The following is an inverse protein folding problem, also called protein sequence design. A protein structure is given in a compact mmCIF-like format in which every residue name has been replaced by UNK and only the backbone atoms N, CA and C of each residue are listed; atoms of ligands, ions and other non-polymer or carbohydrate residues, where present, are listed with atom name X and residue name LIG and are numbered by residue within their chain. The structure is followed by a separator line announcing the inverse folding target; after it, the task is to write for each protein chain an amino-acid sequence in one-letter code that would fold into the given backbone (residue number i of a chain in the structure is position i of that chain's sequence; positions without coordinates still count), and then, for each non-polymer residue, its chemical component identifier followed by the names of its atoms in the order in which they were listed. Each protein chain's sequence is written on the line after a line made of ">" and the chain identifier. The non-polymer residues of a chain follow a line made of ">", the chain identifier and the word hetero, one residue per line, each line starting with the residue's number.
data_IF_009634468769
#
_entry.id   IF_009634468769
#
_cell.length_a   1.000
_cell.length_b   1.000
_cell.length_c   1.000
_cell.angle_alpha   90.00
_cell.angle_beta   90.00
_cell.angle_gamma   90.00
#
_symmetry.space_group_name_H-M   'P 1'
#
loop_
_entity.id
_entity.type
_entity.pdbx_description
1 polymer ?
#
# COMPACT_ATOMS: atom_id res chain seq x y z
N UNK A 1 -0.61 -17.96 29.24
CA UNK A 1 -1.18 -16.96 28.77
C UNK A 1 -0.80 -16.29 27.02
N UNK A 2 -1.71 -16.92 26.72
CA UNK A 2 -1.72 -16.88 25.00
C UNK A 2 -3.06 -16.39 24.20
N UNK A 3 -3.08 -15.21 24.40
CA UNK A 3 -3.88 -14.37 23.65
C UNK A 3 -3.52 -12.69 23.16
N UNK A 4 -2.30 -12.57 22.82
CA UNK A 4 -1.93 -11.30 22.47
C UNK A 4 -2.20 -11.03 20.90
N UNK A 5 -2.09 -11.75 19.71
CA UNK A 5 -1.89 -12.71 18.46
C UNK A 5 -3.50 -12.46 17.83
N UNK A 6 -4.22 -12.72 18.82
CA UNK A 6 -5.79 -12.98 18.32
C UNK A 6 -6.26 -11.31 18.39
N UNK A 7 -6.37 -10.86 19.42
CA UNK A 7 -7.08 -9.21 19.37
C UNK A 7 -6.17 -8.40 18.37
N UNK A 8 -4.95 -8.11 18.23
CA UNK A 8 -4.84 -7.75 17.19
C UNK A 8 -5.36 -7.47 15.81
N UNK A 9 -5.21 -8.81 15.31
CA UNK A 9 -6.21 -9.42 14.31
C UNK A 9 -7.83 -9.02 14.54
N UNK A 10 -8.05 -8.83 15.21
CA UNK A 10 -9.65 -9.10 15.44
C UNK A 10 -9.57 -7.07 14.82
N UNK A 11 -8.55 -6.49 15.97
CA UNK A 11 -8.82 -5.07 15.61
C UNK A 11 -8.23 -4.50 14.45
N UNK A 12 -7.69 -5.01 13.99
CA UNK A 12 -6.79 -4.52 12.31
C UNK A 12 -8.36 -5.45 11.36
N UNK A 13 -8.61 -6.41 11.24
CA UNK A 13 -10.46 -6.42 10.86
C UNK A 13 -10.95 -5.30 11.23
N UNK A 14 -11.58 -5.10 11.86
CA UNK A 14 -12.74 -3.88 12.40
C UNK A 14 -12.14 -2.96 11.43
N UNK A 15 -10.77 -2.13 11.78
CA UNK A 15 -10.84 -0.91 10.83
C UNK A 15 -10.67 -1.47 9.48
N UNK A 16 -10.40 -2.31 8.77
CA UNK A 16 -10.36 -3.03 7.78
C UNK A 16 -11.81 -3.13 7.15
N UNK A 17 -12.65 -3.11 7.94
CA UNK A 17 -14.25 -3.19 7.54
C UNK A 17 -14.85 -2.15 6.61
N UNK A 18 -14.24 -0.49 6.97
CA UNK A 18 -14.47 0.34 5.89
C UNK A 18 -13.89 0.29 4.76
N UNK A 19 -12.85 -0.59 4.36
CA UNK A 19 -11.66 -1.01 3.40
C UNK A 19 -13.30 -2.03 2.45
N UNK A 20 -11.94 -2.21 1.61
CA UNK A 20 -12.43 -3.69 0.33
C UNK A 20 -10.88 -4.32 0.40
N UNK A 21 -11.48 -5.50 1.21
CA UNK A 21 -10.50 -6.79 1.51
C UNK A 21 -10.15 -7.22 0.38
N UNK A 22 -9.06 -7.09 0.05
CA UNK A 22 -8.47 -7.94 -1.42
C UNK A 22 -8.43 -9.97 -1.20
N UNK A 23 -7.50 -9.76 -0.15
CA UNK A 23 -7.10 -11.06 0.35
C UNK A 23 -5.94 -10.49 1.98
N UNK A 24 -5.91 -11.95 1.89
CA UNK A 24 -5.39 -11.99 3.30
C UNK A 24 -3.47 -12.96 2.90
N UNK A 25 -2.66 -12.60 3.53
CA UNK A 25 -1.22 -12.85 3.16
C UNK A 25 -1.32 -13.83 3.85
N UNK A 26 -0.60 -14.81 3.22
CA UNK A 26 -0.14 -16.09 4.06
C UNK A 26 1.25 -16.64 3.51
N UNK A 27 2.16 -15.98 4.68
CA UNK A 27 3.43 -15.66 4.65
C UNK A 27 4.16 -16.09 5.80
N UNK A 28 5.01 -17.43 5.78
CA UNK A 28 5.50 -18.00 6.95
C UNK A 28 6.71 -16.95 8.10
N UNK A 29 7.00 -16.07 7.08
CA UNK A 29 7.83 -14.66 7.78
C UNK A 29 6.48 -13.82 8.34
N UNK A 30 5.74 -13.80 8.55
CA UNK A 30 4.46 -12.81 8.82
C UNK A 30 3.57 -13.67 10.21
N UNK A 31 2.95 -12.56 11.32
CA UNK A 31 2.24 -12.87 12.34
C UNK A 31 1.07 -12.77 11.26
N UNK A 32 1.06 -11.23 10.80
CA UNK A 32 -0.57 -10.80 9.94
C UNK A 32 0.10 -10.23 8.72
N UNK A 33 -0.80 -10.36 7.72
CA UNK A 33 -0.69 -9.50 6.29
C UNK A 33 -2.57 -9.74 5.97
N UNK A 34 -2.32 -8.51 5.25
CA UNK A 34 -3.34 -8.14 4.51
C UNK A 34 -3.27 -7.14 3.35
N UNK A 35 -3.84 -7.46 2.16
CA UNK A 35 -4.30 -6.49 0.46
C UNK A 35 -5.56 -6.04 0.93
N UNK A 36 -5.85 -4.60 0.90
CA UNK A 36 -7.10 -4.14 0.79
C UNK A 36 -7.29 -2.99 -0.04
N UNK A 37 -8.19 -2.22 -0.61
CA UNK A 37 -8.53 -1.08 -1.20
C UNK A 37 -9.15 -0.04 -0.71
N UNK A 38 -8.62 0.91 -0.61
CA UNK A 38 -8.94 2.23 0.12
C UNK A 38 -8.59 3.62 -0.36
N UNK A 39 -9.87 4.57 -0.32
CA UNK A 39 -11.33 4.14 0.06
C UNK A 39 -11.91 3.17 -0.60
N UNK A 40 -13.05 3.18 -0.01
CA UNK A 40 -14.02 1.88 -1.01
C UNK A 40 -15.04 2.60 -1.57
N UNK A 41 -15.23 2.14 -3.20
CA UNK A 41 -16.61 2.97 -3.63
C UNK A 41 -16.00 3.32 -4.90
N UNK A 42 -16.90 3.99 -5.73
CA UNK A 42 -16.39 4.40 -6.58
C UNK A 42 -17.22 5.91 -7.13
N UNK A 43 -16.30 6.71 -8.01
CA UNK A 43 -16.74 8.31 -7.94
C UNK A 43 -17.97 8.36 -9.00
N UNK A 44 -19.06 9.55 -9.45
CA UNK A 44 -19.82 9.74 -9.67
C UNK A 44 -19.58 9.36 -10.97
N UNK A 45 -18.93 9.05 -11.77
CA UNK A 45 -18.82 7.95 -13.20
C UNK A 45 -18.35 7.09 -12.93
N UNK A 46 -18.76 5.94 -12.07
CA UNK A 46 -18.56 4.65 -11.52
C UNK A 46 -16.87 4.22 -11.63
N UNK A 47 -16.09 5.00 -11.65
CA UNK A 47 -14.42 4.92 -11.69
C UNK A 47 -14.03 4.62 -9.94
N UNK A 48 -13.31 3.64 -10.07
CA UNK A 48 -12.60 2.88 -8.33
C UNK A 48 -12.32 4.24 -7.89
N UNK A 49 -12.29 4.23 -6.66
CA UNK A 49 -11.73 5.67 -6.19
C UNK A 49 -10.30 4.92 -5.89
N UNK A 50 -10.62 3.75 -4.73
CA UNK A 50 -9.49 3.22 -4.23
C UNK A 50 -8.29 3.00 -4.52
N UNK A 51 -7.19 2.92 -3.65
CA UNK A 51 -6.04 2.29 -4.06
C UNK A 51 -6.29 1.32 -3.68
N UNK A 52 -4.63 0.00 -3.67
CA UNK A 52 -4.39 -0.72 -3.15
C UNK A 52 -3.56 -0.71 -2.32
N UNK A 53 -3.60 -1.22 -0.86
CA UNK A 53 -2.51 -0.75 0.55
C UNK A 53 -2.52 -2.43 0.98
N UNK A 54 -1.72 -2.63 1.40
CA UNK A 54 -0.89 -3.72 2.01
C UNK A 54 -0.26 -3.52 3.63
N UNK A 55 -0.99 -3.95 4.39
CA UNK A 55 -0.55 -4.08 5.60
C UNK A 55 0.16 -5.15 6.29
N UNK A 56 0.62 -5.61 6.73
CA UNK A 56 1.78 -6.65 7.41
C UNK A 56 2.21 -6.47 8.54
N UNK A 57 2.22 -7.78 9.46
CA UNK A 57 3.54 -7.49 10.45
C UNK A 57 4.35 -8.96 10.52
N UNK A 58 5.52 -8.10 10.05
CA UNK A 58 6.93 -9.22 10.37
C UNK A 58 7.03 -9.85 11.69
N UNK A 59 7.24 -11.19 11.77
CA UNK A 59 7.53 -11.93 12.91
C UNK A 59 8.78 -11.20 13.68
N UNK A 60 8.97 -11.23 14.78
CA UNK A 60 9.56 -10.92 16.39
C UNK A 60 9.47 -9.13 15.63
N UNK A 61 9.05 -8.06 14.90
CA UNK A 61 8.62 -6.59 14.79
C UNK A 61 7.39 -6.82 15.92
N UNK A 62 7.94 -5.29 16.30
CA UNK A 62 6.82 -4.28 17.50
C UNK A 62 5.62 -3.66 16.28
N UNK A 63 6.11 -3.02 15.36
CA UNK A 63 5.30 -2.13 14.41
C UNK A 63 4.22 -3.26 13.28
N UNK A 64 3.31 -2.32 12.85
CA UNK A 64 3.10 -2.47 11.16
C UNK A 64 3.71 -1.77 10.25
N UNK A 65 3.99 -2.56 9.10
CA UNK A 65 4.38 -2.00 8.36
C UNK A 65 3.09 -1.38 7.23
N UNK A 66 2.96 -0.14 6.43
CA UNK A 66 1.85 -0.06 5.91
C UNK A 66 2.08 0.66 4.49
N UNK A 67 1.96 -0.06 3.80
CA UNK A 67 2.40 0.27 2.08
C UNK A 67 1.03 0.43 0.99
N UNK A 68 1.42 1.40 0.62
CA UNK A 68 0.47 1.78 -1.11
C UNK A 68 1.71 1.29 -2.01
N UNK A 69 1.78 0.28 -2.87
CA UNK A 69 2.45 0.20 -4.12
C UNK A 69 1.69 1.06 -5.07
N UNK A 70 2.54 1.86 -6.03
CA UNK A 70 2.33 2.92 -6.66
C UNK A 70 3.16 2.47 -8.36
N UNK A 71 2.32 1.95 -9.20
CA UNK A 71 3.15 1.56 -10.63
C UNK A 71 2.75 2.62 -11.36
N UNK A 72 4.08 2.95 -12.32
CA UNK A 72 4.11 3.86 -13.02
C UNK A 72 3.93 3.42 -14.56
N UNK A 73 3.09 3.70 -15.24
CA UNK A 73 2.73 2.82 -16.55
C UNK A 73 3.83 3.19 -17.90
N UNK A 74 3.70 2.37 -18.36
CA UNK A 74 4.62 1.92 -19.71
C UNK A 74 4.74 3.22 -20.91
N UNK A 75 3.46 4.13 -20.83
CA UNK A 75 3.84 5.27 -21.40
C UNK A 75 4.65 6.15 -20.21
N UNK A 76 4.13 6.30 -19.54
CA UNK A 76 5.14 7.51 -18.93
C UNK A 76 6.05 7.20 -18.11
N UNK A 77 6.77 6.04 -18.39
CA UNK A 77 7.99 5.37 -18.12
C UNK A 77 8.74 5.73 -19.82
N UNK A 78 8.29 5.63 -20.74
CA UNK A 78 8.74 5.53 -22.13
C UNK A 78 9.07 7.07 -22.20
N UNK A 79 7.71 8.21 -21.59
CA UNK A 79 8.56 9.40 -21.82
C UNK A 79 9.50 9.73 -20.57
N UNK A 80 9.81 9.13 -18.96
CA UNK A 80 10.64 9.35 -18.46
C UNK A 80 11.88 9.08 -19.06
N UNK A 81 12.21 8.22 -20.12
CA UNK A 81 13.66 7.40 -20.41
C UNK A 81 13.91 8.10 -21.98
N UNK A 82 12.91 8.79 -22.14
CA UNK A 82 13.52 10.15 -23.35
C UNK A 82 13.85 11.36 -22.94
N UNK A 83 13.52 11.53 -21.87
CA UNK A 83 14.12 12.86 -20.65
C UNK A 83 15.91 13.11 -20.99
N UNK A 84 16.41 14.14 -21.14
CA UNK A 84 17.85 14.33 -20.37
C UNK A 84 17.49 14.35 -19.29
N UNK A 85 19.27 14.00 -19.18
CA UNK A 85 19.21 13.29 -17.91
C UNK A 85 19.36 14.15 -17.10
N UNK A 86 19.69 15.74 -16.83
CA UNK A 86 19.72 16.80 -16.06
C UNK A 86 18.15 16.94 -15.88
N UNK A 87 17.04 16.51 -16.50
CA UNK A 87 15.95 17.13 -16.29
C UNK A 87 15.16 15.41 -16.02
N UNK A 88 15.55 14.88 -15.80
CA UNK A 88 15.08 13.63 -15.05
C UNK A 88 15.65 13.47 -14.08
N UNK A 89 16.57 13.91 -13.55
CA UNK A 89 17.10 14.13 -12.11
C UNK A 89 16.42 15.12 -11.24
N UNK A 90 16.09 16.45 -11.76
CA UNK A 90 15.38 17.56 -11.85
C UNK A 90 13.46 17.16 -10.83
N UNK A 91 13.03 15.96 -12.00
CA UNK A 91 12.01 15.05 -11.77
C UNK A 91 11.93 14.49 -10.34
N UNK A 92 13.33 13.68 -10.08
CA UNK A 92 13.47 12.56 -9.22
C UNK A 92 13.95 13.31 -7.96
N UNK A 93 14.42 14.64 -7.75
CA UNK A 93 14.57 15.24 -6.88
C UNK A 93 13.08 16.07 -6.16
N UNK A 94 12.63 16.77 -7.73
CA UNK A 94 11.46 16.99 -6.79
C UNK A 94 10.49 16.16 -6.38
N UNK A 95 10.42 14.72 -6.96
CA UNK A 95 9.41 13.90 -6.29
C UNK A 95 9.99 13.40 -5.13
N UNK A 96 11.37 13.33 -5.03
CA UNK A 96 11.90 12.59 -3.06
C UNK A 96 11.44 13.71 -2.21
N UNK A 97 11.57 15.25 -2.66
CA UNK A 97 11.41 16.12 -1.39
C UNK A 97 9.73 16.08 -1.23
N UNK A 98 8.76 16.08 -2.22
CA UNK A 98 7.41 15.97 -1.83
C UNK A 98 7.17 14.85 -1.05
N UNK A 99 7.66 13.61 -0.96
CA UNK A 99 7.54 12.41 0.07
C UNK A 99 8.29 11.95 0.94
N UNK A 100 9.15 13.07 1.43
CA UNK A 100 10.21 13.32 2.36
C UNK A 100 9.38 14.05 3.25
#
# INVERSE_FOLDING_TARGET
>A
MSEPKSKLKSIIREYLSETELKETLHDPKLDLGFRFIFPKGKNPQGRPLGRPFTVVKTKNKSFLDISSPVTISEEHIKILNSMKKVAKDKFFRKLTKKLS
#
